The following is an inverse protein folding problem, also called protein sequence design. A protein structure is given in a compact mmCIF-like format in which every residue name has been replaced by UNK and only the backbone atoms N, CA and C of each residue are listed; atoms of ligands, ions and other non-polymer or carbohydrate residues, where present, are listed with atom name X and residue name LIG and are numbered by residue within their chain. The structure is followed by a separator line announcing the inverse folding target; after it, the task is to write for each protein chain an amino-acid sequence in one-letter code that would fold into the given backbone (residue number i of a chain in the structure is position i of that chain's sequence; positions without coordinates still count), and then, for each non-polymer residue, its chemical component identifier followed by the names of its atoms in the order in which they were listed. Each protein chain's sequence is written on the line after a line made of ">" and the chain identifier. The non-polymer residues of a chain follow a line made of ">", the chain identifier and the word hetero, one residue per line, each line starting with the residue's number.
data_IF_163785166947
#
_entry.id   IF_163785166947
#
_cell.length_a   1.000
_cell.length_b   1.000
_cell.length_c   1.000
_cell.angle_alpha   90.00
_cell.angle_beta   90.00
_cell.angle_gamma   90.00
#
_symmetry.space_group_name_H-M   'P 1'
#
loop_
_entity.id
_entity.type
_entity.pdbx_description
1 polymer ?
#
# COMPACT_ATOMS: atom_id res chain seq x y z
N UNK A 1 20.88 -6.96 -11.81
CA UNK A 1 19.41 -6.72 -10.88
C UNK A 1 19.56 -5.49 -11.93
N UNK A 2 18.32 -4.83 -12.57
CA UNK A 2 17.29 -3.59 -12.41
C UNK A 2 17.43 -2.41 -11.73
N UNK A 3 17.39 -0.95 -11.87
CA UNK A 3 16.58 -0.64 -10.48
C UNK A 3 15.34 -0.94 -10.48
N UNK A 4 15.00 -1.45 -8.86
CA UNK A 4 13.40 -1.72 -8.62
C UNK A 4 12.36 -0.31 -9.03
N UNK A 5 13.00 1.02 -9.16
CA UNK A 5 11.83 1.94 -9.46
C UNK A 5 11.71 1.73 -11.00
N UNK A 6 12.67 1.88 -11.61
CA UNK A 6 12.35 1.57 -13.38
C UNK A 6 11.56 0.32 -13.95
N UNK A 7 11.86 -1.09 -13.05
CA UNK A 7 11.13 -2.42 -13.28
C UNK A 7 9.58 -1.94 -13.27
N UNK A 8 9.40 -1.33 -11.70
CA UNK A 8 7.83 -1.31 -11.33
C UNK A 8 7.06 0.04 -12.52
N UNK A 9 8.15 1.08 -13.14
CA UNK A 9 7.15 1.84 -14.11
C UNK A 9 7.16 1.44 -15.47
N UNK A 10 8.11 0.21 -16.07
CA UNK A 10 7.93 -0.43 -17.25
C UNK A 10 6.71 -1.06 -17.11
N UNK A 11 7.13 -1.86 -15.90
CA UNK A 11 5.85 -2.95 -15.47
C UNK A 11 4.20 -2.83 -15.34
N UNK A 12 4.02 -1.30 -14.78
CA UNK A 12 3.07 -0.59 -15.20
C UNK A 12 2.38 -0.27 -16.74
N UNK A 13 3.50 0.33 -17.34
CA UNK A 13 3.17 1.07 -18.46
C UNK A 13 2.85 -0.67 -19.48
N UNK A 14 3.60 -1.43 -19.36
CA UNK A 14 2.91 -2.62 -19.82
C UNK A 14 2.11 -3.73 -19.74
N UNK A 15 1.52 -3.25 -18.56
CA UNK A 15 -0.16 -3.77 -17.70
C UNK A 15 -1.10 -2.58 -17.90
N UNK A 16 -0.75 -1.37 -18.41
CA UNK A 16 -2.03 -0.13 -18.98
C UNK A 16 -2.11 0.61 -17.87
N UNK A 17 -1.54 1.02 -16.74
CA UNK A 17 -1.43 1.82 -15.66
C UNK A 17 -0.41 3.01 -16.29
N UNK A 18 -1.05 3.89 -15.44
CA UNK A 18 -0.55 5.08 -15.13
C UNK A 18 0.85 5.18 -14.39
N UNK A 19 2.28 5.46 -14.72
CA UNK A 19 2.97 4.69 -13.54
C UNK A 19 3.68 5.70 -12.58
N UNK A 20 2.86 5.74 -11.78
CA UNK A 20 2.40 7.15 -10.28
C UNK A 20 3.20 5.88 -9.47
N UNK A 21 4.06 5.85 -8.63
CA UNK A 21 4.62 5.31 -7.12
C UNK A 21 3.87 5.78 -6.42
N UNK A 22 4.29 6.86 -6.17
CA UNK A 22 3.96 8.18 -4.88
C UNK A 22 4.46 9.38 -5.14
N UNK A 23 3.00 10.20 -4.72
CA UNK A 23 3.75 11.86 -5.11
C UNK A 23 4.69 11.94 -3.61
N UNK A 24 5.09 11.28 -2.66
CA UNK A 24 5.94 11.94 -1.93
C UNK A 24 7.51 10.90 -1.66
N UNK A 25 7.56 10.25 -3.05
CA UNK A 25 9.26 9.81 -3.51
C UNK A 25 10.10 11.35 -4.29
N UNK A 26 10.49 11.77 -3.92
CA UNK A 26 11.73 12.28 -3.89
C UNK A 26 12.88 11.39 -3.48
N UNK A 27 14.12 11.26 -3.95
CA UNK A 27 14.94 9.73 -3.94
C UNK A 27 15.71 10.21 -2.23
N UNK A 28 15.81 11.47 -2.11
CA UNK A 28 15.84 11.51 -0.70
C UNK A 28 14.77 11.91 -0.06
N UNK A 29 13.55 12.11 0.45
CA UNK A 29 12.56 11.60 0.92
C UNK A 29 12.25 10.06 1.21
N UNK A 30 12.90 9.23 0.02
CA UNK A 30 12.13 8.18 0.49
C UNK A 30 13.43 7.55 1.01
N UNK A 31 14.43 7.96 1.33
CA UNK A 31 15.51 7.51 2.13
C UNK A 31 15.50 8.50 3.66
N UNK A 32 14.80 9.39 4.02
CA UNK A 32 14.12 9.81 5.12
C UNK A 32 12.73 9.03 5.80
N UNK A 33 11.74 8.82 4.54
CA UNK A 33 10.38 8.34 5.30
C UNK A 33 11.19 7.06 5.72
N UNK A 34 12.10 6.28 4.96
CA UNK A 34 12.40 4.64 6.05
C UNK A 34 13.17 5.23 6.77
N UNK A 35 13.66 6.58 7.90
CA UNK A 35 14.15 6.94 8.79
C UNK A 35 13.09 7.52 9.56
N UNK A 36 12.04 8.11 9.10
CA UNK A 36 10.38 8.70 9.64
C UNK A 36 9.16 7.92 9.90
N UNK A 37 9.24 6.65 10.06
CA UNK A 37 8.18 5.73 10.51
C UNK A 37 7.85 6.46 12.05
N UNK A 38 7.11 7.67 11.95
CA UNK A 38 5.89 7.70 13.35
C UNK A 38 4.94 8.54 12.93
N UNK A 39 3.75 8.54 13.33
CA UNK A 39 2.44 9.22 12.89
C UNK A 39 2.12 10.00 13.35
N UNK A 40 1.68 10.77 12.29
CA UNK A 40 0.88 12.27 12.65
C UNK A 40 -0.05 11.93 11.94
N UNK A 41 -1.38 12.97 12.50
CA UNK A 41 -2.81 12.75 12.89
C UNK A 41 -3.56 13.04 11.63
N UNK A 42 -5.11 12.78 12.28
CA UNK A 42 -6.39 12.81 11.97
C UNK A 42 -6.66 12.22 10.19
N UNK A 43 -6.72 11.33 10.00
CA UNK A 43 -8.27 10.94 9.88
C UNK A 43 -8.51 9.74 10.83
N UNK A 44 -9.95 9.69 11.03
CA UNK A 44 -10.30 8.76 11.66
C UNK A 44 -11.04 7.29 11.14
N UNK A 45 -9.62 6.93 10.71
CA UNK A 45 -10.03 5.19 10.64
C UNK A 45 -9.24 4.65 11.53
N UNK A 46 -9.49 3.43 12.25
CA UNK A 46 -8.37 2.56 12.97
C UNK A 46 -7.50 2.35 12.28
N UNK A 47 -6.08 3.32 12.59
CA UNK A 47 -4.88 2.91 11.85
C UNK A 47 -3.94 1.99 12.36
N UNK A 48 -4.44 0.40 12.07
CA UNK A 48 -3.79 -0.57 12.31
C UNK A 48 -2.22 -0.23 12.28
N UNK A 49 -1.36 -0.69 13.52
CA UNK A 49 -0.08 -0.12 13.23
C UNK A 49 1.09 -1.21 12.77
N UNK A 50 0.49 -2.40 11.97
CA UNK A 50 1.12 -3.37 11.19
C UNK A 50 0.89 -3.79 10.08
N UNK A 51 1.89 -3.94 9.31
CA UNK A 51 1.89 -4.33 7.74
C UNK A 51 1.23 -5.81 7.33
N UNK A 52 0.47 -5.65 6.16
CA UNK A 52 0.22 -6.76 5.74
C UNK A 52 0.69 -7.44 4.38
N UNK A 53 1.21 -8.59 4.61
CA UNK A 53 1.68 -9.36 3.57
C UNK A 53 0.63 -10.07 2.79
N UNK A 54 -0.24 -10.46 1.57
CA UNK A 54 -0.54 -11.03 0.70
C UNK A 54 0.01 -12.95 1.01
N UNK A 55 -0.89 -13.60 1.40
CA UNK A 55 -0.46 -15.07 1.49
C UNK A 55 -0.89 -15.74 0.36
N UNK A 56 -1.83 -15.48 -0.16
CA UNK A 56 -2.16 -15.90 -1.37
C UNK A 56 -3.08 -14.61 -2.29
N UNK A 57 -4.12 -15.31 -3.30
CA UNK A 57 -4.98 -14.43 -3.60
C UNK A 57 -5.86 -13.67 -3.13
N UNK A 58 -5.65 -12.18 -3.31
CA UNK A 58 -6.67 -11.38 -1.87
C UNK A 58 -7.48 -10.60 -3.02
N UNK A 59 -9.20 -10.19 -2.51
CA UNK A 59 -9.40 -8.90 -2.85
C UNK A 59 -9.25 -8.13 -1.92
N UNK A 60 -9.03 -6.67 -2.37
CA UNK A 60 -8.51 -5.67 -1.83
C UNK A 60 -9.81 -4.15 -1.98
N UNK A 61 -9.85 -3.46 -1.28
CA UNK A 61 -10.46 -2.34 -1.58
C UNK A 61 -9.04 -1.03 -0.77
N UNK A 62 -9.02 -0.53 -1.77
CA UNK A 62 -7.81 0.61 -2.13
C UNK A 62 -8.30 1.46 -1.27
N UNK A 63 -7.65 2.57 -0.22
CA UNK A 63 -8.26 3.74 0.57
C UNK A 63 -7.47 4.83 0.77
N UNK A 64 -6.24 4.40 0.68
CA UNK A 64 -4.99 5.38 0.23
C UNK A 64 -4.04 4.92 -0.43
N UNK A 65 -3.57 4.99 -1.69
CA UNK A 65 -2.68 4.84 -3.18
C UNK A 65 -1.08 5.52 -2.74
N UNK A 66 -1.43 7.14 -2.18
CA UNK A 66 -0.55 7.96 -2.40
C UNK A 66 0.88 7.78 -1.70
N UNK A 67 0.57 6.63 -0.99
CA UNK A 67 1.98 6.09 0.08
C UNK A 67 2.57 5.05 -0.31
N UNK A 68 3.90 4.51 -0.06
CA UNK A 68 4.53 3.00 0.19
C UNK A 68 4.49 2.66 0.98
N UNK A 69 4.04 1.59 1.96
CA UNK A 69 3.15 0.88 1.01
C UNK A 69 1.77 1.60 1.01
N UNK A 70 0.84 1.51 0.13
CA UNK A 70 -0.88 1.83 0.05
C UNK A 70 -1.61 1.34 1.30
N UNK A 71 -2.82 2.01 1.75
CA UNK A 71 -3.65 1.34 2.82
C UNK A 71 -4.75 0.82 1.82
N UNK A 72 -5.04 -0.45 2.27
CA UNK A 72 -6.57 -0.86 1.86
C UNK A 72 -7.06 -2.24 2.94
N UNK A 73 -8.13 -2.19 2.79
CA UNK A 73 -9.35 -3.14 3.77
C UNK A 73 -9.24 -4.13 2.90
N UNK A 74 -9.01 -5.61 3.28
CA UNK A 74 -9.59 -6.84 3.10
C UNK A 74 -10.68 -7.62 2.71
N UNK A 75 -11.15 -7.88 1.68
CA UNK A 75 -12.32 -8.35 1.59
C UNK A 75 -12.65 -9.64 1.00
N UNK A 76 -11.71 -10.20 0.84
CA UNK A 76 -11.07 -11.69 0.55
C UNK A 76 -10.16 -12.29 0.75
N UNK A 77 -9.63 -13.14 1.27
CA UNK A 77 -8.56 -14.42 1.39
C UNK A 77 -8.03 -13.99 2.37
N UNK A 78 -6.47 -13.68 2.46
CA UNK A 78 -5.73 -14.25 3.81
C UNK A 78 -4.42 -12.86 3.57
N UNK A 79 -4.21 -12.33 4.89
CA UNK A 79 -3.05 -11.47 4.85
C UNK A 79 -2.21 -11.59 6.15
N UNK A 80 -1.19 -12.16 6.21
CA UNK A 80 -0.23 -12.32 7.20
C UNK A 80 0.50 -11.23 7.67
N UNK A 81 0.11 -10.78 8.96
CA UNK A 81 0.56 -9.62 9.87
C UNK A 81 1.74 -9.62 9.76
N UNK A 82 2.60 -8.25 10.13
CA UNK A 82 3.98 -8.01 10.48
C UNK A 82 4.17 -6.79 11.51
N UNK A 83 4.55 -6.42 12.35
CA UNK A 83 5.15 -5.62 13.11
C UNK A 83 6.18 -4.63 12.55
N UNK A 84 7.33 -5.65 12.16
CA UNK A 84 8.63 -5.23 11.57
C UNK A 84 8.27 -5.28 9.84
N UNK A 85 8.67 -3.81 9.12
CA UNK A 85 8.77 -4.16 7.65
C UNK A 85 10.32 -5.06 7.10
N UNK A 86 9.92 -6.11 6.68
CA UNK A 86 11.04 -6.94 6.04
C UNK A 86 10.49 -7.57 4.61
N UNK A 87 11.54 -8.27 3.81
CA UNK A 87 11.16 -8.91 2.84
C UNK A 87 10.35 -10.29 3.50
N UNK A 88 9.26 -11.14 3.01
CA UNK A 88 8.54 -11.60 2.94
C UNK A 88 9.08 -13.38 3.43
N UNK A 89 10.72 -13.53 3.04
CA UNK A 89 11.01 -14.70 3.42
C UNK A 89 11.86 -14.62 5.12
N UNK A 90 12.40 -13.24 4.78
CA UNK A 90 12.85 -12.77 6.60
C UNK A 90 11.69 -12.57 7.62
N UNK A 91 10.60 -12.38 7.16
CA UNK A 91 9.32 -12.91 8.01
C UNK A 91 8.87 -13.99 8.37
N UNK A 92 9.10 -14.99 8.08
CA UNK A 92 8.67 -16.26 8.23
C UNK A 92 9.85 -17.22 8.80
N UNK A 93 11.26 -16.41 8.19
CA UNK A 93 12.39 -16.89 9.02
C UNK A 93 12.41 -16.67 10.19
N UNK A 94 12.29 -14.91 10.68
CA UNK A 94 11.91 -14.51 11.98
C UNK A 94 10.70 -15.07 12.88
N UNK A 95 9.50 -15.28 12.24
CA UNK A 95 8.50 -15.97 12.88
C UNK A 95 8.94 -17.55 13.13
N UNK A 96 9.34 -18.52 12.83
CA UNK A 96 9.87 -19.55 12.90
C UNK A 96 11.22 -19.58 13.78
N UNK A 97 12.19 -18.39 14.31
CA UNK A 97 13.20 -18.18 14.98
C UNK A 97 11.94 -17.53 16.58
N UNK A 98 11.33 -17.29 16.46
CA UNK A 98 10.06 -16.60 17.49
C UNK A 98 10.61 -15.04 17.88
N UNK A 99 10.72 -14.70 16.75
CA UNK A 99 11.08 -12.83 17.05
C UNK A 99 10.21 -11.72 16.39
N UNK A 100 9.18 -13.05 15.78
CA UNK A 100 7.94 -12.14 15.15
C UNK A 100 6.43 -12.69 15.75
N UNK A 101 5.98 -11.96 15.22
CA UNK A 101 4.39 -12.42 15.39
C UNK A 101 3.71 -13.61 14.32
N UNK A 102 3.41 -14.56 14.77
CA UNK A 102 2.62 -15.10 14.01
C UNK A 102 1.10 -14.81 13.88
N UNK A 103 0.80 -14.07 12.92
CA UNK A 103 -1.03 -14.01 13.20
C UNK A 103 -1.17 -13.73 11.71
N UNK A 104 -2.04 -14.15 11.25
CA UNK A 104 -3.04 -13.67 9.88
C UNK A 104 -4.27 -13.40 10.07
N UNK A 105 -4.70 -12.52 9.56
CA UNK A 105 -6.15 -12.00 8.94
C UNK A 105 -6.68 -12.36 7.86
N UNK A 106 -7.66 -13.08 8.28
CA UNK A 106 -8.60 -13.22 6.68
C UNK A 106 -9.82 -13.32 6.79
N UNK A 107 -10.93 -13.16 5.77
CA UNK A 107 -12.25 -12.95 6.03
C UNK A 107 -12.94 -13.99 5.88
N UNK A 108 -14.14 -14.11 6.95
CA UNK A 108 -14.92 -15.77 6.88
C UNK A 108 -16.09 -14.64 7.01
N UNK A 109 -17.21 -15.77 6.11
CA UNK A 109 -18.99 -15.06 6.57
C UNK A 109 -18.76 -13.58 6.73
N UNK A 110 -18.03 -13.15 5.97
CA UNK A 110 -17.95 -11.11 5.72
C UNK A 110 -17.59 -10.22 7.15
N UNK A 111 -16.91 -11.23 7.52
CA UNK A 111 -16.58 -10.43 9.08
C UNK A 111 -14.80 -10.63 9.03
N UNK A 112 -13.60 -10.07 9.26
CA UNK A 112 -12.52 -10.35 9.49
C UNK A 112 -12.15 -10.91 10.48
N UNK A 113 -11.86 -12.23 10.85
CA UNK A 113 -10.82 -13.29 11.71
C UNK A 113 -9.67 -13.37 11.76
N UNK A 114 -9.18 -13.59 12.80
CA UNK A 114 -7.82 -13.28 13.39
C UNK A 114 -7.69 -14.64 13.54
N UNK A 115 -6.86 -15.47 12.67
CA UNK A 115 -5.83 -16.73 13.27
C UNK A 115 -4.51 -16.11 14.05
N UNK A 116 -4.11 -16.81 15.61
CA UNK A 116 -3.62 -16.56 16.22
C UNK A 116 -2.67 -17.38 16.54
N UNK A 117 -1.30 -17.69 16.00
CA UNK A 117 -0.58 -18.73 16.78
C UNK A 117 0.05 -18.14 17.77
N UNK A 118 0.69 -17.12 17.31
CA UNK A 118 1.50 -16.52 18.72
C UNK A 118 1.89 -15.30 18.32
N UNK A 119 1.38 -14.23 19.77
CA UNK A 119 1.68 -12.83 19.84
C UNK A 119 2.54 -12.14 20.37
N UNK A 120 3.34 -11.49 20.55
CA UNK A 120 4.62 -11.20 21.35
C UNK A 120 4.09 -9.73 21.13
N UNK A 121 3.87 -8.71 20.29
CA UNK A 121 3.45 -7.30 20.08
C UNK A 121 2.79 -7.13 19.95
N UNK A 122 1.25 -7.56 19.70
CA UNK A 122 -0.06 -7.12 19.31
C UNK A 122 -0.90 -7.17 20.46
N UNK A 123 -1.34 -5.77 20.68
CA UNK A 123 -1.63 -5.32 21.78
C UNK A 123 -2.92 -5.82 21.92
N UNK A 124 -3.95 -5.85 22.80
CA UNK A 124 -5.59 -6.54 22.66
C UNK A 124 -6.57 -5.26 21.71
N UNK A 125 -6.28 -4.11 22.03
CA UNK A 125 -6.76 -3.25 21.40
C UNK A 125 -6.79 -3.39 20.10
N UNK A 126 -5.35 -3.15 19.38
CA UNK A 126 -5.06 -3.78 18.01
C UNK A 126 -5.92 -4.88 16.99
N UNK A 127 -6.34 -6.16 18.44
CA UNK A 127 -7.10 -6.98 17.71
C UNK A 127 -8.45 -6.50 17.74
N UNK A 128 -9.17 -5.67 18.74
CA UNK A 128 -10.06 -5.21 18.62
C UNK A 128 -10.50 -4.64 17.31
N UNK A 129 -9.79 -3.40 16.74
CA UNK A 129 -9.49 -2.76 15.45
C UNK A 129 -9.49 -3.65 14.21
N UNK A 130 -9.12 -4.67 14.35
CA UNK A 130 -9.44 -6.00 13.02
C UNK A 130 -10.89 -6.42 13.28
N UNK A 131 -10.82 -6.58 14.10
CA UNK A 131 -12.52 -7.44 14.37
C UNK A 131 -13.50 -6.39 13.90
N UNK A 132 -13.18 -5.15 13.91
CA UNK A 132 -13.96 -4.18 13.60
C UNK A 132 -13.84 -3.61 11.83
N UNK A 133 -12.66 -4.31 11.58
CA UNK A 133 -12.88 -3.58 9.77
C UNK A 133 -11.58 -2.46 10.11
N UNK A 134 -10.21 -2.96 10.16
CA UNK A 134 -9.10 -2.22 9.81
C UNK A 134 -8.76 -2.25 8.28
N UNK A 135 -8.09 -1.18 7.75
CA UNK A 135 -7.74 -0.58 6.71
C UNK A 135 -5.85 -1.00 7.04
N UNK A 136 -5.61 -1.90 6.24
CA UNK A 136 -4.05 -2.25 6.50
C UNK A 136 -3.28 -1.91 5.37
N UNK A 137 -1.75 -1.51 5.88
CA UNK A 137 -0.72 -1.14 5.22
C UNK A 137 -0.14 -1.98 4.69
N UNK A 138 -0.34 -2.38 3.09
CA UNK A 138 -0.25 -3.88 2.06
C UNK A 138 0.92 -3.30 1.62
N UNK A 139 2.03 -4.36 1.87
CA UNK A 139 3.07 -4.73 1.34
C UNK A 139 3.28 -6.06 0.39
N UNK A 140 4.24 -6.10 -0.63
CA UNK A 140 4.92 -7.13 -1.74
C UNK A 140 5.69 -7.56 -0.99
N UNK A 141 5.94 -9.02 -1.27
CA UNK A 141 7.38 -9.76 -0.88
C UNK A 141 8.38 -9.09 -0.58
N UNK A 142 8.22 -8.25 -1.86
CA UNK A 142 9.96 -7.67 -2.12
C UNK A 142 9.71 -6.16 -2.46
N UNK A 143 10.93 -5.06 -2.62
CA UNK A 143 10.54 -3.89 -2.41
C UNK A 143 9.72 -3.60 -3.85
N UNK A 144 10.22 -4.72 -5.30
CA UNK A 144 9.93 -3.83 -6.23
C UNK A 144 8.14 -4.74 -6.11
N UNK A 145 7.60 -5.98 -5.88
CA UNK A 145 6.44 -6.19 -6.06
C UNK A 145 5.51 -5.13 -4.49
N UNK A 146 5.92 -4.36 -3.59
CA UNK A 146 5.74 -3.56 -2.66
C UNK A 146 5.57 -2.24 -3.67
N UNK A 147 6.30 -1.55 -4.49
CA UNK A 147 6.19 -0.79 -5.56
C UNK A 147 4.76 -1.03 -6.42
N UNK A 148 4.82 -1.77 -7.22
CA UNK A 148 3.64 -2.38 -8.18
C UNK A 148 2.45 -2.26 -7.30
N UNK A 149 2.61 -2.65 -6.51
CA UNK A 149 1.28 -3.08 -5.25
C UNK A 149 0.58 -1.10 -5.40
N UNK A 150 1.80 -0.30 -4.95
CA UNK A 150 1.52 1.16 -4.82
C UNK A 150 0.69 1.78 -6.28
N UNK A 151 1.65 1.46 -7.27
CA UNK A 151 1.09 1.98 -8.96
C UNK A 151 -0.43 1.12 -8.56
N UNK A 152 -0.94 0.20 -8.40
CA UNK A 152 -2.35 -0.51 -8.69
C UNK A 152 -2.89 0.82 -7.59
N UNK A 153 -2.42 0.72 -6.82
CA UNK A 153 -3.69 1.58 -5.66
C UNK A 153 -3.69 2.82 -6.51
N UNK A 154 -2.82 3.89 -7.31
CA UNK A 154 -3.15 4.83 -7.65
C UNK A 154 -3.54 5.16 -9.01
N UNK A 155 -3.94 3.56 -9.30
CA UNK A 155 -5.09 3.41 -10.77
C UNK A 155 -6.28 3.27 -10.51
N UNK A 156 -6.62 3.54 -9.44
CA UNK A 156 -8.11 3.20 -8.52
C UNK A 156 -8.62 4.20 -8.14
N UNK A 157 -10.08 4.42 -8.02
CA UNK A 157 -10.69 5.19 -7.18
C UNK A 157 -10.76 5.06 -5.69
N UNK A 158 -10.54 5.63 -4.48
CA UNK A 158 -10.26 4.92 -3.26
C UNK A 158 -11.78 5.00 -2.76
N UNK A 159 -11.58 3.96 -1.79
CA UNK A 159 -12.29 3.22 -1.28
C UNK A 159 -13.63 2.74 -2.14
N UNK A 160 -13.96 3.04 -3.53
CA UNK A 160 -14.85 3.01 -4.28
C UNK A 160 -13.99 1.70 -5.67
N UNK A 161 -13.50 0.93 -5.07
CA UNK A 161 -12.30 0.07 -5.88
C UNK A 161 -12.84 -0.98 -5.47
N UNK A 162 -12.20 -2.49 -6.49
CA UNK A 162 -12.24 -3.66 -5.59
C UNK A 162 -11.26 -4.54 -6.82
N UNK A 163 -9.90 -4.61 -5.78
CA UNK A 163 -8.99 -5.09 -6.94
C UNK A 163 -8.29 -6.61 -6.23
N UNK A 164 -8.43 -8.12 -7.06
CA UNK A 164 -7.95 -9.14 -7.11
C UNK A 164 -6.41 -8.94 -7.04
N UNK A 165 -6.01 -9.75 -6.16
CA UNK A 165 -3.96 -9.33 -5.90
C UNK A 165 -3.69 -10.57 -5.77
N UNK A 166 -2.73 -11.36 -6.28
CA UNK A 166 -1.36 -12.66 -5.78
C UNK A 166 -0.09 -11.76 -6.14
N UNK A 167 0.47 -12.09 -5.05
CA UNK A 167 1.49 -11.88 -5.07
C UNK A 167 2.89 -13.03 -4.56
N UNK A 168 3.66 -13.08 -5.31
CA UNK A 168 4.70 -14.19 -4.86
C UNK A 168 5.88 -13.85 -5.45
N UNK A 169 7.17 -13.52 -4.51
CA UNK A 169 8.59 -12.81 -4.47
C UNK A 169 8.41 -11.08 -5.40
N UNK A 170 8.97 -11.23 -6.43
CA UNK A 170 8.30 -9.82 -7.63
C UNK A 170 7.68 -9.85 -7.89
N UNK A 171 6.62 -10.91 -8.54
CA UNK A 171 5.66 -11.73 -9.25
C UNK A 171 4.24 -11.14 -8.71
N UNK A 172 3.74 -9.65 -9.07
CA UNK A 172 2.18 -9.43 -9.14
C UNK A 172 1.23 -9.67 -9.97
N UNK A 173 0.19 -10.68 -9.67
CA UNK A 173 -1.01 -10.49 -10.64
C UNK A 173 -2.11 -9.67 -10.51
N UNK A 174 -2.71 -9.00 -11.02
CA UNK A 174 -4.04 -8.13 -10.62
C UNK A 174 -4.94 -8.36 -11.39
N UNK A 175 -6.31 -8.19 -11.07
CA UNK A 175 -7.39 -7.68 -11.86
C UNK A 175 -8.25 -6.83 -11.11
N UNK A 176 -8.30 -5.23 -11.43
CA UNK A 176 -9.16 -4.32 -11.58
C UNK A 176 -10.47 -4.41 -11.84
N UNK A 177 -11.39 -4.94 -10.38
CA UNK A 177 -12.44 -5.60 -11.08
C UNK A 177 -13.29 -4.13 -11.16
N UNK A 178 -13.37 -3.14 -9.88
CA UNK A 178 -14.07 -2.29 -10.19
C UNK A 178 -13.43 -0.80 -9.90
N UNK A 179 -13.52 0.42 -10.13
CA UNK A 179 -13.17 1.77 -9.79
C UNK A 179 -11.65 1.89 -10.68
N UNK A 180 -11.25 1.15 -11.51
CA UNK A 180 -10.72 1.85 -12.70
C UNK A 180 -10.28 3.44 -13.27
N UNK A 181 -9.19 3.74 -12.92
CA UNK A 181 -9.37 4.72 -13.04
C UNK A 181 -8.52 4.91 -14.42
N UNK A 182 -9.09 6.27 -15.13
CA UNK A 182 -8.50 6.65 -16.95
C UNK A 182 -6.83 7.12 -16.46
N UNK A 183 -6.02 7.27 -17.55
CA UNK A 183 -4.48 8.04 -17.10
C UNK A 183 -4.97 9.58 -16.77
N UNK A 184 -5.57 10.25 -17.52
CA UNK A 184 -6.57 11.36 -17.48
C UNK A 184 -6.90 12.04 -15.97
N UNK A 185 -7.68 10.94 -15.47
CA UNK A 185 -8.37 10.94 -14.08
C UNK A 185 -7.14 11.05 -13.12
N UNK A 186 -5.83 10.09 -13.29
CA UNK A 186 -4.97 9.58 -12.29
C UNK A 186 -3.99 11.22 -12.25
N UNK A 187 -4.00 11.65 -13.86
CA UNK A 187 -3.31 12.65 -14.07
C UNK A 187 -3.49 14.33 -12.92
N UNK A 188 -4.93 13.77 -12.75
CA UNK A 188 -6.09 14.98 -12.66
C UNK A 188 -5.79 14.64 -10.99
N UNK A 189 -5.24 13.54 -9.86
CA UNK A 189 -5.21 13.24 -8.56
C UNK A 189 -6.56 12.89 -8.12
N UNK A 190 -7.62 11.94 -9.13
CA UNK A 190 -8.47 11.12 -8.82
C UNK A 190 -8.52 10.15 -7.99
N UNK A 191 -6.90 9.99 -7.42
CA UNK A 191 -6.67 8.82 -6.59
C UNK A 191 -7.01 9.19 -5.08
N UNK A 192 -6.68 10.40 -4.78
CA UNK A 192 -6.75 11.33 -3.86
C UNK A 192 -8.00 11.48 -3.07
N UNK A 193 -8.20 10.90 -1.92
CA UNK A 193 -9.46 11.27 -1.14
C UNK A 193 -9.20 12.83 -0.80
N UNK A 194 -10.26 13.30 -0.53
CA UNK A 194 -10.51 14.98 -0.68
C UNK A 194 -9.78 15.74 0.93
N UNK A 195 -9.63 14.74 1.73
CA UNK A 195 -8.57 15.22 2.94
C UNK A 195 -7.16 15.32 2.36
N UNK A 196 -6.32 13.94 1.69
CA UNK A 196 -5.59 14.02 1.02
C UNK A 196 -4.92 15.12 0.06
N UNK A 197 -5.83 15.66 -0.77
CA UNK A 197 -5.74 16.27 -1.61
C UNK A 197 -5.56 18.30 -0.95
N UNK A 198 -6.01 18.23 0.28
CA UNK A 198 -6.28 18.97 1.10
C UNK A 198 -4.84 19.40 1.78
N UNK A 199 -4.16 17.83 2.36
CA UNK A 199 -3.23 18.30 3.35
C UNK A 199 -2.08 18.41 2.07
N UNK A 200 -2.00 17.85 0.56
CA UNK A 200 -0.52 18.19 -0.28
C UNK A 200 -1.03 19.61 -0.34
N UNK A 201 -1.60 20.05 -0.80
CA UNK A 201 -2.45 21.84 -0.83
C UNK A 201 -1.60 22.56 0.01
N UNK A 202 -1.48 21.99 1.84
CA UNK A 202 -1.37 22.75 2.75
C UNK A 202 -0.08 22.66 3.07
N UNK A 203 0.72 21.26 2.97
CA UNK A 203 2.17 20.62 3.02
C UNK A 203 3.43 21.59 1.79
N UNK A 204 2.56 21.80 0.50
CA UNK A 204 2.82 22.44 -0.92
C UNK A 204 2.33 23.51 -0.44
N UNK A 205 3.37 24.97 0.29
CA UNK A 205 3.56 26.06 0.19
C UNK A 205 3.54 26.53 -1.34
N UNK A 206 2.39 26.83 -2.42
CA UNK A 206 2.63 27.59 -3.49
C UNK A 206 3.46 26.38 -4.60
N UNK A 207 2.79 25.73 -5.41
CA UNK A 207 3.28 24.90 -6.51
C UNK A 207 2.80 25.21 -7.47
N UNK A 208 2.88 26.33 -8.49
CA UNK A 208 2.45 27.09 -10.10
C UNK A 208 2.32 25.15 -10.77
N UNK A 209 0.50 25.71 -11.05
CA UNK A 209 0.15 24.21 -11.89
C UNK A 209 1.57 23.73 -12.92
N UNK A 210 2.23 24.92 -13.34
CA UNK A 210 3.42 24.41 -14.44
C UNK A 210 4.76 24.39 -13.84
N UNK A 211 4.89 23.60 -11.97
CA UNK A 211 6.04 23.32 -11.45
C UNK A 211 5.58 21.68 -11.50
N UNK A 212 4.01 21.59 -11.14
CA UNK A 212 3.72 19.70 -11.36
C UNK A 212 4.30 19.26 -12.72
N UNK A 213 3.47 19.97 -13.67
CA UNK A 213 3.94 19.97 -15.03
C UNK A 213 5.43 19.37 -15.24
N UNK A 214 6.60 20.78 -14.76
CA UNK A 214 7.77 20.67 -14.76
C UNK A 214 8.56 19.31 -14.14
N UNK A 215 7.83 19.54 -12.70
CA UNK A 215 8.29 18.47 -12.09
C UNK A 215 8.03 16.85 -12.69
N UNK A 216 6.93 16.68 -13.26
CA UNK A 216 7.04 15.41 -14.00
C UNK A 216 7.72 14.90 -14.84
N UNK A 217 7.66 16.40 -15.72
CA UNK A 217 8.53 16.22 -17.08
C UNK A 217 9.90 16.51 -17.26
N UNK A 218 10.69 16.68 -15.82
CA UNK A 218 12.17 16.84 -15.68
C UNK A 218 12.70 15.86 -15.00
N UNK A 219 11.50 14.58 -14.60
CA UNK A 219 11.82 13.63 -14.02
C UNK A 219 12.02 12.28 -15.06
N UNK A 220 11.59 13.10 -16.18
CA UNK A 220 11.31 11.66 -17.52
C UNK A 220 12.21 12.25 -18.27
N UNK A 221 13.39 13.26 -18.46
CA UNK A 221 14.71 13.23 -18.96
C UNK A 221 15.76 12.88 -18.71
#
# INVERSE_FOLDING_TARGET
>A
MGDPFEEALRWAESNGLYPLISLYLDKDLAKRIAKSVSPSENVKFAEFAYYAYPEEEVVLTFVQGNWVPPKAFLREGRLRLAFFVRPYEELIKAIEAKEEDDVVVRVVNDRLSLEKKRVFYMDFRAVNEISQGSAFKVLGHTLLSSLKIAIIANNVVPGKNRVKLSVMGEEVKFEILEGRLKREEVEAGLFLTKSQAETLKKDVKIIDPNDVREAIMTKLS
#
